data_IF_746313749573
#
_entry.id   IF_746313749573
#
_cell.length_a   1.000
_cell.length_b   1.000
_cell.length_c   1.000
_cell.angle_alpha   90.00
_cell.angle_beta   90.00
_cell.angle_gamma   90.00
#
_symmetry.space_group_name_H-M   'P 1'
#
loop_
_entity.id
_entity.type
_entity.pdbx_description
1 polymer ?
#
# COMPACT_ATOMS: atom_id res chain seq x y z
N UNK A 1 32.17 8.88 -28.98
CA UNK A 1 31.84 7.27 -28.05
C UNK A 1 30.88 7.42 -26.88
N UNK A 2 29.32 7.78 -26.92
CA UNK A 2 28.92 8.19 -25.71
C UNK A 2 28.37 7.24 -24.32
N UNK A 3 29.23 7.82 -23.56
CA UNK A 3 28.90 7.21 -22.11
C UNK A 3 27.56 7.19 -21.78
N UNK A 4 26.50 6.11 -21.77
CA UNK A 4 25.41 5.93 -21.59
C UNK A 4 24.83 6.18 -20.07
N UNK A 5 24.61 7.03 -19.78
CA UNK A 5 23.69 7.47 -18.89
C UNK A 5 22.76 5.85 -17.86
N UNK A 6 22.95 5.82 -17.22
CA UNK A 6 22.71 4.50 -16.65
C UNK A 6 22.58 4.73 -15.34
N UNK A 7 21.99 5.66 -14.95
CA UNK A 7 21.41 6.12 -13.55
C UNK A 7 20.64 4.51 -13.06
N UNK A 8 21.56 4.16 -12.66
CA UNK A 8 21.12 2.71 -11.73
C UNK A 8 19.62 2.81 -10.95
N UNK A 9 18.56 2.39 -11.43
CA UNK A 9 17.24 2.77 -10.29
C UNK A 9 18.07 1.85 -9.42
N UNK A 10 18.09 2.66 -8.14
CA UNK A 10 18.37 2.13 -6.87
C UNK A 10 17.21 1.32 -6.54
N UNK A 11 17.18 0.04 -6.85
CA UNK A 11 16.73 -1.13 -6.58
C UNK A 11 17.36 -1.26 -4.81
N UNK A 12 16.28 -0.89 -4.65
CA UNK A 12 15.87 -0.45 -2.83
C UNK A 12 15.60 -1.93 -2.31
N UNK A 13 16.58 -3.09 -2.37
CA UNK A 13 15.94 -4.25 -1.74
C UNK A 13 14.99 -4.32 -0.59
N UNK A 14 14.03 -3.44 -0.54
CA UNK A 14 13.35 -2.47 0.44
C UNK A 14 11.52 -2.69 -0.23
N UNK A 15 10.38 -3.32 0.64
CA UNK A 15 9.34 -3.19 0.53
C UNK A 15 8.63 -2.65 -1.02
N UNK A 16 8.16 -3.43 -1.96
CA UNK A 16 7.94 -3.30 -2.89
C UNK A 16 6.49 -2.44 -2.50
N UNK A 17 5.94 -1.39 -3.27
CA UNK A 17 4.91 -0.34 -2.87
C UNK A 17 3.49 -1.64 -3.35
N UNK A 18 2.28 -1.74 -2.42
CA UNK A 18 1.58 -2.49 -2.36
C UNK A 18 0.44 -2.37 -4.09
N UNK A 19 0.50 -2.66 -4.90
CA UNK A 19 -0.34 -2.65 -6.23
C UNK A 19 -2.11 -1.95 -5.29
N UNK A 20 -2.20 -1.08 -6.35
CA UNK A 20 -3.59 0.10 -6.38
C UNK A 20 -5.04 -1.39 -6.13
N UNK A 21 -4.29 -2.02 -6.83
CA UNK A 21 -5.51 -3.31 -5.98
C UNK A 21 -5.90 -4.40 -4.93
N UNK A 22 -4.64 -4.53 -4.51
CA UNK A 22 -4.34 -4.74 -2.85
C UNK A 22 -5.00 -4.23 -1.92
N UNK A 23 -4.49 -2.63 -2.33
CA UNK A 23 -5.30 -1.66 -1.23
C UNK A 23 -6.72 -1.81 -1.67
N UNK A 24 -6.99 -1.74 -2.59
CA UNK A 24 -8.75 -1.74 -3.02
C UNK A 24 -9.33 -2.60 -2.01
N UNK A 25 -9.01 -3.77 -2.27
CA UNK A 25 -9.39 -5.14 -1.63
C UNK A 25 -9.62 -5.18 0.17
N UNK A 26 -8.34 -4.80 0.14
CA UNK A 26 -7.78 -4.54 1.92
C UNK A 26 -8.56 -3.15 2.59
N UNK A 27 -8.96 -2.08 1.62
CA UNK A 27 -9.56 -0.90 1.98
C UNK A 27 -11.33 -1.47 2.23
N UNK A 28 -11.51 -2.27 1.20
CA UNK A 28 -13.12 -3.14 1.49
C UNK A 28 -13.51 -3.71 2.93
N UNK A 29 -12.45 -4.24 3.07
CA UNK A 29 -12.93 -5.50 4.32
C UNK A 29 -12.49 -4.29 5.48
N UNK A 30 -12.02 -3.51 5.74
CA UNK A 30 -11.78 -2.63 6.71
C UNK A 30 -13.05 -0.86 6.40
N UNK A 31 -13.64 -0.90 5.50
CA UNK A 31 -14.84 -0.25 4.99
C UNK A 31 -15.71 -1.00 5.77
N UNK A 32 -15.59 -2.02 5.26
CA UNK A 32 -16.80 -3.11 5.94
C UNK A 32 -16.81 -3.30 7.35
N UNK A 33 -15.62 -3.12 8.20
CA UNK A 33 -15.62 -3.57 9.25
C UNK A 33 -15.88 -2.12 10.14
N UNK A 34 -15.51 -0.56 9.27
CA UNK A 34 -16.09 0.28 10.18
C UNK A 34 -17.59 0.61 10.01
N UNK A 35 -18.33 0.01 8.80
CA UNK A 35 -19.68 -0.03 8.44
C UNK A 35 -20.71 -0.87 9.73
N UNK A 36 -20.53 -1.95 10.20
CA UNK A 36 -20.98 -2.93 10.70
C UNK A 36 -20.05 -2.61 11.94
N UNK A 37 -19.88 -1.59 12.50
CA UNK A 37 -19.28 -1.40 13.80
C UNK A 37 -20.08 0.07 14.44
N UNK A 38 -20.19 0.83 13.65
CA UNK A 38 -20.51 2.09 13.35
C UNK A 38 -19.25 2.96 13.78
N UNK A 39 -17.92 2.92 13.68
CA UNK A 39 -17.16 3.37 13.33
C UNK A 39 -16.76 5.00 12.84
N UNK A 40 -16.61 5.75 13.33
CA UNK A 40 -15.65 6.84 12.57
C UNK A 40 -14.94 6.28 11.40
N UNK A 41 -15.05 7.43 10.27
CA UNK A 41 -13.89 7.56 9.50
C UNK A 41 -14.84 7.37 7.96
N UNK A 42 -14.03 7.30 7.09
CA UNK A 42 -14.42 7.56 5.39
C UNK A 42 -13.24 6.65 4.88
N UNK A 43 -14.21 6.59 3.48
CA UNK A 43 -13.40 5.82 2.60
C UNK A 43 -11.90 6.15 2.29
N UNK A 44 -11.34 7.34 2.29
CA UNK A 44 -9.86 7.66 2.15
C UNK A 44 -9.27 6.98 3.90
N UNK A 45 -9.54 7.18 4.69
CA UNK A 45 -9.19 7.18 6.03
C UNK A 45 -8.89 5.07 5.26
N UNK A 46 -9.84 4.20 5.17
CA UNK A 46 -9.97 2.99 4.95
C UNK A 46 -8.79 2.42 3.65
N UNK A 47 -8.57 3.92 2.36
CA UNK A 47 -7.72 3.29 1.80
C UNK A 47 -6.07 3.67 2.35
N UNK A 48 -5.40 4.43 3.19
CA UNK A 48 -4.79 4.91 3.62
C UNK A 48 -4.16 3.79 4.54
N UNK A 49 -5.12 3.70 5.68
CA UNK A 49 -4.78 2.14 6.47
C UNK A 49 -4.38 1.02 5.76
N UNK A 50 -5.36 0.82 4.61
CA UNK A 50 -5.03 -0.41 4.03
C UNK A 50 -3.81 -0.71 3.24
N UNK A 51 -2.96 0.80 3.46
CA UNK A 51 -1.86 1.04 2.13
C UNK A 51 -0.63 0.75 3.53
N UNK A 52 -1.28 1.69 4.89
CA UNK A 52 -0.05 1.09 5.66
C UNK A 52 0.22 -0.59 6.10
N UNK A 53 -0.99 -0.78 6.37
CA UNK A 53 -1.16 -2.38 6.40
C UNK A 53 -0.26 -3.55 5.53
N UNK A 54 -0.56 -3.07 4.13
CA UNK A 54 -0.08 -4.24 3.35
C UNK A 54 1.77 -3.93 3.34
N UNK A 55 2.09 -2.68 3.25
CA UNK A 55 3.47 -2.23 3.47
C UNK A 55 4.35 -2.88 4.74
N UNK A 56 3.61 -2.34 5.92
CA UNK A 56 3.84 -3.30 7.17
C UNK A 56 4.13 -5.16 6.86
N UNK A 57 3.09 -5.59 6.34
CA UNK A 57 3.07 -6.72 6.09
C UNK A 57 4.19 -7.16 4.97
N UNK A 58 4.35 -6.87 4.43
CA UNK A 58 5.64 -6.96 2.84
C UNK A 58 6.90 -6.90 3.80
N UNK A 59 7.16 -6.08 4.75
CA UNK A 59 8.52 -5.87 5.39
C UNK A 59 8.50 -7.06 6.57
N UNK A 60 7.65 -7.96 7.12
CA UNK A 60 7.63 -8.67 8.20
C UNK A 60 7.17 -9.83 7.39
N UNK A 61 7.51 -10.20 6.23
CA UNK A 61 7.41 -11.81 5.92
C UNK A 61 9.29 -12.16 5.94
#
# INVERSE_FOLDING_TARGET
>A
MTIANASMPLETAGIADPSDEAIRLRAYFISERRRRFALPGDAESDWLEAKRQLVSEASHR
#
